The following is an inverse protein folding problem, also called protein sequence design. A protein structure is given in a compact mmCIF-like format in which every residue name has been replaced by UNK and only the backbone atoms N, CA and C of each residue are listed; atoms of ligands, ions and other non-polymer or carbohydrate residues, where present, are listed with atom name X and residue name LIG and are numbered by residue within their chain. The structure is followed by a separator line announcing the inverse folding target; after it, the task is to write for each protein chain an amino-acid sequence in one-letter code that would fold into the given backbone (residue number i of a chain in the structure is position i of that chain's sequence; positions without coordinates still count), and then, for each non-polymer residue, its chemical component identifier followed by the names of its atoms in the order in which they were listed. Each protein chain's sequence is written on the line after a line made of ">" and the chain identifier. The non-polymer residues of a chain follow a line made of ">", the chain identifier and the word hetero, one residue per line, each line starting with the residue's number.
data_IF_217545117626
#
_entry.id   IF_217545117626
#
_cell.length_a   1.000
_cell.length_b   1.000
_cell.length_c   1.000
_cell.angle_alpha   90.00
_cell.angle_beta   90.00
_cell.angle_gamma   90.00
#
_symmetry.space_group_name_H-M   'P 1'
#
loop_
_entity.id
_entity.type
_entity.pdbx_description
1 polymer ?
#
# COMPACT_ATOMS: atom_id res chain seq x y z
N UNK A 1 -21.76 -2.78 34.29
CA UNK A 1 -21.51 -1.86 33.19
C UNK A 1 -20.39 -1.77 32.36
N UNK A 2 -19.70 -3.29 31.99
CA UNK A 2 -18.21 -3.24 31.24
C UNK A 2 -18.51 -2.57 30.29
N UNK A 3 -17.48 -1.30 30.44
CA UNK A 3 -17.14 -0.32 29.25
C UNK A 3 -16.32 -1.22 27.97
N UNK A 4 -16.75 -1.35 26.97
CA UNK A 4 -16.28 -1.78 26.02
C UNK A 4 -15.02 -1.46 25.73
N UNK A 5 -14.10 -1.49 25.92
CA UNK A 5 -12.72 -1.02 25.19
C UNK A 5 -12.56 -0.42 24.15
N UNK A 6 -13.22 0.63 23.78
CA UNK A 6 -12.93 1.45 22.45
C UNK A 6 -11.42 2.15 22.11
N UNK A 7 -10.93 0.94 21.53
CA UNK A 7 -9.44 1.17 21.04
C UNK A 7 -9.05 2.26 20.61
N UNK A 8 -7.85 2.57 20.58
CA UNK A 8 -7.31 4.14 20.03
C UNK A 8 -8.00 4.04 18.61
N UNK A 9 -8.57 5.55 17.89
CA UNK A 9 -8.97 5.77 16.81
C UNK A 9 -7.53 5.69 16.48
N UNK A 10 -8.23 4.86 14.70
CA UNK A 10 -7.18 4.67 13.32
C UNK A 10 -6.46 6.53 13.41
N UNK A 11 -5.66 6.01 12.92
CA UNK A 11 -4.35 7.06 11.73
C UNK A 11 -5.32 6.81 10.33
N UNK A 12 -5.53 8.15 9.84
CA UNK A 12 -6.32 7.44 8.54
C UNK A 12 -5.49 8.74 7.48
N UNK A 13 -5.63 8.14 6.16
CA UNK A 13 -4.76 8.93 5.17
C UNK A 13 -6.01 8.36 4.01
N UNK A 14 -5.12 8.73 3.16
CA UNK A 14 -5.65 9.14 1.70
C UNK A 14 -4.53 8.74 0.61
N UNK A 15 -4.50 7.47 0.30
CA UNK A 15 -3.34 7.03 -0.54
C UNK A 15 -3.69 6.91 -2.05
N UNK A 16 -2.94 7.63 -2.77
CA UNK A 16 -3.06 8.51 -4.37
C UNK A 16 -1.62 7.58 -5.01
N UNK A 17 -1.42 7.01 -5.66
CA UNK A 17 -0.03 6.23 -5.99
C UNK A 17 -0.40 6.01 -7.45
N UNK A 18 0.80 5.54 -8.31
CA UNK A 18 0.80 4.67 -9.25
C UNK A 18 1.81 3.83 -9.53
N UNK A 19 1.37 3.04 -10.32
CA UNK A 19 2.46 1.58 -9.99
C UNK A 19 2.82 0.74 -11.21
N UNK A 20 3.95 0.48 -11.61
CA UNK A 20 4.21 -0.37 -12.47
C UNK A 20 5.31 -1.40 -12.61
N UNK A 21 5.13 -2.48 -13.62
CA UNK A 21 5.83 -3.92 -13.44
C UNK A 21 7.06 -3.20 -14.12
N UNK A 22 8.07 -3.88 -13.49
CA UNK A 22 9.63 -3.91 -13.94
C UNK A 22 10.32 -5.20 -13.84
N UNK A 23 11.13 -5.13 -15.05
CA UNK A 23 12.22 -6.05 -15.13
C UNK A 23 13.12 -6.84 -14.10
N UNK A 24 13.41 -7.71 -13.92
CA UNK A 24 14.64 -7.78 -12.79
C UNK A 24 15.87 -7.10 -12.99
N UNK A 25 16.63 -6.31 -12.68
CA UNK A 25 17.45 -5.64 -12.46
C UNK A 25 17.46 -4.04 -13.46
N UNK A 26 16.06 -3.87 -13.59
CA UNK A 26 15.65 -2.27 -13.47
C UNK A 26 16.59 -1.55 -13.20
N UNK A 27 16.98 -0.33 -13.82
CA UNK A 27 18.02 0.70 -13.02
C UNK A 27 16.43 1.78 -13.03
N UNK A 28 16.55 1.84 -11.14
CA UNK A 28 15.56 2.90 -10.96
C UNK A 28 16.18 3.97 -11.52
N UNK A 29 14.80 4.72 -11.77
CA UNK A 29 15.14 6.20 -12.41
C UNK A 29 15.04 7.55 -11.63
N UNK A 30 15.81 8.65 -12.68
CA UNK A 30 16.49 9.76 -11.91
C UNK A 30 15.08 10.71 -11.67
N UNK A 31 14.40 10.78 -9.99
CA UNK A 31 13.48 11.75 -9.52
C UNK A 31 13.46 12.60 -9.74
N UNK A 32 14.94 13.48 -9.71
CA UNK A 32 15.15 14.07 -9.27
C UNK A 32 14.85 15.23 -10.76
N UNK A 33 14.32 15.24 -11.30
CA UNK A 33 14.16 16.17 -12.75
C UNK A 33 12.26 16.23 -12.28
N UNK A 34 11.91 15.37 -11.56
CA UNK A 34 10.23 15.56 -10.93
C UNK A 34 9.53 16.61 -10.87
N UNK A 35 8.41 17.54 -11.31
CA UNK A 35 8.15 18.65 -10.53
C UNK A 35 8.00 18.70 -9.23
N UNK A 36 8.38 20.01 -8.70
CA UNK A 36 8.32 20.32 -7.31
C UNK A 36 9.79 19.41 -6.67
N UNK A 37 10.36 18.31 -6.94
CA UNK A 37 10.94 17.37 -6.28
C UNK A 37 12.29 18.54 -6.48
N UNK A 38 13.13 18.50 -5.14
CA UNK A 38 14.55 19.37 -5.16
C UNK A 38 16.15 18.18 -4.35
N UNK A 39 15.20 17.28 -3.46
CA UNK A 39 15.96 16.29 -3.13
C UNK A 39 15.24 15.00 -3.08
N UNK A 40 16.28 13.81 -3.52
CA UNK A 40 15.99 12.31 -3.39
C UNK A 40 16.38 11.97 -2.28
N UNK A 41 16.01 11.20 -1.22
CA UNK A 41 17.08 10.64 -0.08
C UNK A 41 17.89 9.12 -0.85
N UNK A 42 18.78 9.16 0.40
CA UNK A 42 19.40 8.10 -0.41
C UNK A 42 17.96 6.73 0.41
N UNK A 43 18.30 5.36 -0.69
CA UNK A 43 16.91 4.31 -0.53
C UNK A 43 17.65 3.81 0.74
N UNK A 44 16.02 3.46 1.62
CA UNK A 44 16.15 2.95 2.73
C UNK A 44 15.40 0.88 2.72
N UNK A 45 16.03 0.34 3.30
CA UNK A 45 15.86 -0.92 3.08
C UNK A 45 15.06 -1.42 3.98
N UNK A 46 13.37 -1.90 3.19
CA UNK A 46 12.65 -2.08 4.49
C UNK A 46 11.79 -3.55 3.84
N UNK A 47 12.45 -4.64 5.10
CA UNK A 47 11.74 -5.87 4.87
C UNK A 47 10.27 -6.17 5.31
N UNK A 48 9.29 -6.37 4.28
CA UNK A 48 8.06 -6.14 4.86
C UNK A 48 7.62 -7.04 4.71
N UNK A 49 6.51 -7.74 5.74
CA UNK A 49 6.20 -9.06 5.99
C UNK A 49 4.43 -8.94 6.34
N UNK A 50 3.31 -9.10 5.64
CA UNK A 50 1.75 -9.05 5.57
C UNK A 50 0.91 -10.08 5.13
N UNK A 51 0.01 -10.51 6.24
CA UNK A 51 -0.77 -11.50 6.48
C UNK A 51 -2.27 -10.58 6.20
N UNK A 52 -2.75 -11.15 5.24
CA UNK A 52 -4.07 -10.64 4.82
C UNK A 52 -5.06 -11.41 5.17
N UNK A 53 -6.33 -10.96 5.43
CA UNK A 53 -7.60 -12.00 5.84
C UNK A 53 -8.66 -11.12 5.54
N UNK A 54 -9.45 -12.44 5.24
CA UNK A 54 -11.05 -12.46 4.76
C UNK A 54 -11.97 -13.50 5.09
N UNK A 55 -13.11 -13.30 5.10
CA UNK A 55 -13.59 -14.43 5.74
C UNK A 55 -14.33 -15.80 4.78
N UNK A 56 -14.36 -16.43 4.60
CA UNK A 56 -14.32 -17.96 3.92
C UNK A 56 -14.91 -17.35 2.51
N UNK A 57 -15.58 -16.94 2.62
CA UNK A 57 -16.61 -16.82 1.22
C UNK A 57 -16.03 -15.07 0.69
N UNK A 58 -14.59 -14.23 1.19
CA UNK A 58 -14.63 -12.96 0.73
C UNK A 58 -14.91 -11.98 0.62
N UNK A 59 -15.92 -11.65 1.70
CA UNK A 59 -16.69 -10.96 1.85
C UNK A 59 -16.20 -9.51 2.18
N UNK A 60 -14.71 -9.52 2.39
CA UNK A 60 -14.09 -7.95 2.12
C UNK A 60 -13.49 -7.65 0.77
N UNK A 61 -13.28 -8.39 0.01
CA UNK A 61 -12.52 -8.69 -1.19
C UNK A 61 -13.75 -8.32 -2.35
N UNK A 62 -15.21 -8.50 -1.92
CA UNK A 62 -16.30 -8.62 -2.85
C UNK A 62 -16.59 -7.07 -2.84
N UNK A 63 -16.35 -6.28 -1.60
CA UNK A 63 -16.98 -5.09 -1.05
C UNK A 63 -15.47 -3.86 -1.48
N UNK A 64 -14.27 -4.63 -2.13
CA UNK A 64 -12.84 -3.81 -2.46
C UNK A 64 -12.67 -3.43 -1.03
N UNK A 65 -12.81 -4.18 0.11
CA UNK A 65 -11.97 -3.82 1.35
C UNK A 65 -10.79 -4.88 1.26
N UNK A 66 -9.53 -4.08 1.87
CA UNK A 66 -8.42 -4.98 2.64
C UNK A 66 -8.30 -5.23 3.69
N UNK A 67 -8.34 -6.34 4.66
CA UNK A 67 -7.60 -6.33 6.11
C UNK A 67 -6.12 -6.77 6.00
N UNK A 68 -5.09 -5.91 6.68
CA UNK A 68 -3.92 -7.06 6.68
C UNK A 68 -3.15 -6.46 8.64
N UNK A 69 -2.48 -7.28 9.06
CA UNK A 69 -1.87 -7.43 9.94
C UNK A 69 -0.13 -7.08 8.96
N UNK A 70 0.79 -5.94 8.93
CA UNK A 70 1.91 -5.79 8.67
C UNK A 70 3.23 -5.42 9.40
N UNK A 71 4.16 -6.59 9.26
CA UNK A 71 5.41 -6.11 10.32
C UNK A 71 6.44 -6.04 9.18
N UNK A 72 7.67 -5.05 10.15
CA UNK A 72 9.00 -4.06 9.33
C UNK A 72 8.34 -2.65 8.77
N UNK A 73 8.99 -1.87 8.25
CA UNK A 73 8.64 -0.79 8.06
C UNK A 73 8.20 0.14 9.08
N UNK A 74 8.26 1.44 9.31
CA UNK A 74 7.50 2.74 9.84
C UNK A 74 6.06 2.34 9.99
N UNK A 75 5.58 2.29 9.50
CA UNK A 75 3.70 1.54 9.89
C UNK A 75 3.44 0.43 9.88
N UNK A 76 4.31 -0.21 10.42
CA UNK A 76 3.76 -1.99 11.23
C UNK A 76 2.45 -1.95 12.12
N UNK A 77 1.90 -2.70 11.59
CA UNK A 77 0.19 -2.53 12.14
C UNK A 77 -0.66 -3.29 11.44
N UNK A 78 -2.01 -3.11 11.81
CA UNK A 78 -3.08 -3.34 11.15
C UNK A 78 -3.42 -2.21 10.33
N UNK A 79 -4.31 -2.92 8.70
CA UNK A 79 -4.63 -1.81 8.10
C UNK A 79 -6.17 -2.18 7.48
N UNK A 80 -6.65 -0.95 7.21
CA UNK A 80 -7.88 -1.33 6.64
C UNK A 80 -7.89 -0.70 5.26
N UNK A 81 -7.40 -1.21 3.74
CA UNK A 81 -7.48 -0.65 2.91
C UNK A 81 -9.30 -0.72 2.28
N UNK A 82 -9.61 0.75 2.24
CA UNK A 82 -11.01 0.70 1.70
C UNK A 82 -11.25 0.49 0.28
N UNK A 83 -12.37 0.66 -0.46
CA UNK A 83 -12.77 0.72 -1.98
C UNK A 83 -11.78 2.00 -2.55
N UNK A 84 -11.69 1.55 -3.88
CA UNK A 84 -10.83 2.93 -4.30
C UNK A 84 -12.12 4.01 -4.50
N UNK A 85 -12.03 5.37 -4.39
CA UNK A 85 -12.61 6.48 -4.55
C UNK A 85 -12.58 6.88 -5.98
N UNK A 86 -13.72 7.76 -6.92
CA UNK A 86 -13.87 7.86 -8.12
C UNK A 86 -12.31 9.15 -8.17
N UNK A 87 -11.88 9.70 -7.57
CA UNK A 87 -10.62 10.44 -8.01
C UNK A 87 -9.23 9.88 -7.73
N UNK A 88 -9.57 8.35 -8.08
CA UNK A 88 -8.96 7.57 -7.96
C UNK A 88 -7.35 7.07 -6.26
N UNK A 89 -8.34 8.09 -5.10
CA UNK A 89 -7.59 8.09 -3.91
C UNK A 89 -8.17 6.59 -3.34
N UNK A 90 -7.35 6.19 -2.08
CA UNK A 90 -8.17 5.29 -1.60
C UNK A 90 -7.71 5.38 0.00
N UNK A 91 -8.96 5.05 0.82
CA UNK A 91 -8.77 5.12 2.06
C UNK A 91 -8.13 4.19 2.74
N UNK A 92 -6.92 4.67 3.64
CA UNK A 92 -6.50 3.59 4.63
C UNK A 92 -6.45 3.96 5.96
N UNK A 93 -7.05 2.73 7.07
CA UNK A 93 -7.07 3.10 8.29
C UNK A 93 -6.34 2.43 8.93
N UNK A 94 -5.11 2.44 9.81
CA UNK A 94 -4.09 1.61 10.44
C UNK A 94 -4.03 2.35 11.97
N UNK A 95 -3.92 0.98 12.53
CA UNK A 95 -3.56 0.63 14.21
C UNK A 95 -2.54 0.15 14.45
N UNK A 96 -1.67 0.23 15.30
CA UNK A 96 -0.08 -0.10 16.12
C UNK A 96 -0.72 -1.74 16.18
N UNK A 97 0.45 -2.64 15.71
CA UNK A 97 0.71 -3.68 15.90
C UNK A 97 -0.22 -4.82 17.03
N UNK A 98 -0.50 -3.87 18.46
CA UNK A 98 -1.40 -4.76 19.13
C UNK A 98 -0.62 -6.25 19.86
N UNK A 99 -1.71 -6.51 20.09
CA UNK A 99 -1.35 -8.22 20.99
C UNK A 99 -1.47 -9.47 19.28
N UNK A 100 -0.09 -10.38 19.24
CA UNK A 100 -0.22 -10.89 18.11
C UNK A 100 -1.64 -11.53 17.93
N UNK A 101 -1.72 -11.31 15.99
CA UNK A 101 -2.74 -12.50 15.80
C UNK A 101 -3.96 -12.04 16.42
N UNK A 102 -4.06 -10.82 16.89
CA UNK A 102 -5.32 -10.41 17.20
C UNK A 102 -5.72 -9.23 16.67
N UNK A 103 -6.96 -9.00 15.42
CA UNK A 103 -7.45 -8.17 15.33
C UNK A 103 -7.96 -6.93 16.36
N UNK A 104 -7.60 -6.14 16.09
CA UNK A 104 -8.32 -4.40 17.25
C UNK A 104 -9.65 -4.75 16.91
N UNK A 105 -10.04 -4.44 18.31
CA UNK A 105 -11.43 -4.00 17.97
C UNK A 105 -12.17 -3.38 17.18
N UNK A 106 -11.64 -2.12 17.34
CA UNK A 106 -11.84 -1.48 16.41
C UNK A 106 -12.13 -1.67 15.08
N UNK A 107 -11.03 -2.29 14.70
CA UNK A 107 -10.78 -2.61 13.30
C UNK A 107 -11.55 -2.91 12.96
N UNK A 108 -12.23 -4.30 13.94
CA UNK A 108 -13.71 -5.33 13.45
C UNK A 108 -14.78 -4.24 14.01
N UNK A 109 -14.65 -3.24 14.56
CA UNK A 109 -16.11 -1.99 14.06
C UNK A 109 -15.81 -1.74 12.54
N UNK A 110 -15.09 -0.79 12.75
CA UNK A 110 -14.83 -0.53 11.23
C UNK A 110 -15.39 -1.41 9.68
N UNK A 111 -15.50 -3.43 10.06
CA UNK A 111 -15.81 -3.53 9.29
C UNK A 111 -16.97 -4.53 9.40
N UNK A 112 -18.00 -3.88 10.81
CA UNK A 112 -18.88 -4.30 11.35
C UNK A 112 -19.84 -4.66 10.35
N UNK A 113 -20.44 -3.52 9.52
CA UNK A 113 -21.46 -3.72 8.15
C UNK A 113 -20.86 -4.52 6.90
N UNK A 114 -19.60 -5.11 7.07
CA UNK A 114 -19.59 -6.51 6.33
C UNK A 114 -18.72 -7.96 6.61
N UNK A 115 -18.46 -7.53 8.08
CA UNK A 115 -18.32 -8.52 8.87
C UNK A 115 -19.15 -9.64 9.41
N UNK A 116 -20.37 -8.64 9.85
CA UNK A 116 -21.21 -8.94 11.01
C UNK A 116 -20.21 -10.39 12.30
N UNK A 117 -20.44 -11.38 12.35
CA UNK A 117 -20.29 -12.21 13.04
C UNK A 117 -19.21 -13.42 12.45
N UNK A 118 -18.77 -13.01 11.38
CA UNK A 118 -17.83 -14.13 10.33
C UNK A 118 -16.32 -14.06 11.02
N UNK A 119 -15.95 -15.60 11.25
CA UNK A 119 -14.81 -15.27 10.98
C UNK A 119 -14.00 -14.66 9.96
N UNK A 120 -12.70 -14.43 10.27
CA UNK A 120 -11.33 -13.89 9.59
C UNK A 120 -10.69 -15.44 9.33
N UNK A 121 -9.89 -15.12 8.41
CA UNK A 121 -8.76 -16.64 7.71
C UNK A 121 -8.06 -16.18 7.00
N UNK A 122 -6.64 -16.41 7.25
CA UNK A 122 -5.77 -16.15 6.24
C UNK A 122 -5.94 -16.35 4.75
N UNK A 123 -6.13 -15.42 3.83
CA UNK A 123 -6.25 -15.31 2.50
C UNK A 123 -4.92 -15.52 2.02
N UNK A 124 -4.18 -14.52 1.61
CA UNK A 124 -2.50 -14.18 1.38
C UNK A 124 -1.54 -13.85 2.14
N UNK A 125 -0.42 -13.94 2.30
CA UNK A 125 0.81 -13.83 2.34
C UNK A 125 1.90 -12.99 1.62
N UNK A 126 2.49 -12.03 1.85
CA UNK A 126 2.82 -11.05 1.07
C UNK A 126 4.49 -10.39 1.61
N UNK A 127 5.47 -11.08 1.83
CA UNK A 127 6.60 -10.65 1.82
C UNK A 127 7.65 -9.58 0.85
N UNK A 128 7.96 -8.61 0.92
CA UNK A 128 8.31 -6.99 0.27
C UNK A 128 9.63 -7.06 0.77
N UNK A 129 10.19 -7.27 0.02
CA UNK A 129 12.29 -6.75 0.04
C UNK A 129 11.84 -4.89 -0.63
N UNK A 130 11.39 -3.64 0.32
CA UNK A 130 11.69 -2.91 -0.66
C UNK A 130 12.42 -1.59 -0.40
N UNK A 131 13.34 -1.05 -1.54
CA UNK A 131 14.00 0.27 -1.20
C UNK A 131 13.25 1.53 -1.23
N UNK A 132 12.58 2.14 -0.39
CA UNK A 132 11.92 3.26 -0.46
C UNK A 132 12.85 4.55 -0.75
N UNK A 133 12.70 5.85 -1.20
CA UNK A 133 13.21 7.16 -1.17
C UNK A 133 11.90 8.13 -1.10
N UNK A 134 12.55 8.95 0.06
CA UNK A 134 12.09 10.28 -0.14
C UNK A 134 12.14 11.09 -0.85
N UNK A 135 10.87 11.66 -1.65
CA UNK A 135 11.25 13.26 -2.77
C UNK A 135 10.67 14.09 -1.97
N UNK A 136 11.57 15.10 -1.67
CA UNK A 136 11.64 16.27 -0.83
C UNK A 136 11.11 17.79 -1.51
N UNK A 137 10.14 18.13 -1.40
CA UNK A 137 10.09 19.87 -1.97
C UNK A 137 11.46 20.81 -1.59
N UNK A 138 11.64 21.61 -1.85
CA UNK A 138 11.84 23.27 -1.55
C UNK A 138 11.76 23.21 0.44
N UNK A 139 10.99 23.05 0.88
CA UNK A 139 10.62 23.34 2.45
C UNK A 139 11.17 22.05 3.01
N UNK A 140 11.68 20.93 2.01
CA UNK A 140 11.88 20.08 2.64
C UNK A 140 10.53 18.69 3.24
N UNK A 141 9.62 18.94 3.22
CA UNK A 141 8.44 18.44 3.47
C UNK A 141 8.05 17.24 2.14
N UNK A 142 7.99 15.96 1.89
CA UNK A 142 7.75 14.66 1.60
C UNK A 142 6.81 15.03 0.76
N UNK A 143 7.06 14.94 -0.45
CA UNK A 143 6.04 15.63 -1.83
C UNK A 143 5.65 14.22 -1.97
N UNK A 144 6.58 12.72 -2.67
CA UNK A 144 6.12 11.31 -2.41
C UNK A 144 7.37 10.68 -1.92
N UNK A 145 6.66 9.64 -1.90
CA UNK A 145 7.80 8.32 -1.89
C UNK A 145 7.71 7.24 -3.46
N UNK A 146 9.02 7.44 -3.40
CA UNK A 146 9.10 6.11 -4.38
C UNK A 146 9.49 4.54 -3.77
N UNK A 147 9.01 3.70 -4.11
CA UNK A 147 9.24 2.53 -3.77
C UNK A 147 9.56 1.45 -4.75
N UNK A 148 11.09 0.84 -4.84
CA UNK A 148 11.05 -0.33 -5.56
C UNK A 148 11.13 -1.28 -5.30
N UNK A 149 10.47 -2.33 -5.27
CA UNK A 149 9.64 -3.70 -4.67
C UNK A 149 10.02 -4.72 -5.26
N UNK A 150 10.69 -5.67 -4.41
CA UNK A 150 10.48 -7.22 -4.59
C UNK A 150 9.69 -7.87 -4.10
N UNK A 151 8.69 -8.54 -4.74
CA UNK A 151 7.54 -9.21 -4.00
C UNK A 151 7.40 -10.82 -4.02
N UNK A 152 7.29 -11.42 -3.04
CA UNK A 152 7.18 -12.42 -3.34
C UNK A 152 6.13 -12.97 -2.42
N UNK A 153 4.46 -13.63 -3.08
CA UNK A 153 3.23 -14.12 -1.97
C UNK A 153 2.75 -15.33 -2.30
N UNK A 154 2.26 -15.94 -1.32
CA UNK A 154 1.44 -17.13 -1.05
C UNK A 154 0.07 -16.80 -0.85
N UNK A 155 -0.98 -16.91 -1.99
CA UNK A 155 -2.27 -17.47 -1.89
C UNK A 155 -2.10 -18.95 -0.78
N UNK A 156 -2.80 -18.51 0.49
CA UNK A 156 -3.00 -19.30 1.52
C UNK A 156 -4.05 -20.33 1.28
N UNK A 157 -4.70 -20.13 0.61
CA UNK A 157 -6.33 -20.67 0.43
C UNK A 157 -5.98 -21.85 -1.00
N UNK A 158 -5.03 -21.77 -2.12
CA UNK A 158 -4.74 -21.95 -3.02
C UNK A 158 -3.33 -23.23 -3.01
N UNK A 159 -2.52 -22.39 -1.88
CA UNK A 159 -1.62 -22.85 -2.09
C UNK A 159 -0.37 -22.35 -2.97
N UNK A 160 -1.29 -21.39 -3.97
CA UNK A 160 0.04 -20.60 -5.12
C UNK A 160 1.20 -19.49 -4.73
N UNK A 161 2.16 -19.88 -5.28
CA UNK A 161 3.05 -18.84 -4.44
C UNK A 161 3.66 -18.00 -6.15
N UNK A 162 3.77 -16.78 -5.89
CA UNK A 162 3.86 -15.96 -7.04
C UNK A 162 5.10 -14.46 -6.46
N UNK A 163 5.91 -14.58 -7.66
CA UNK A 163 6.89 -13.24 -7.34
C UNK A 163 6.41 -12.26 -8.58
N UNK A 164 7.40 -10.82 -8.15
CA UNK A 164 7.41 -10.14 -9.25
C UNK A 164 8.52 -8.99 -8.99
N UNK A 165 8.55 -8.02 -9.43
CA UNK A 165 9.33 -6.81 -9.23
C UNK A 165 9.00 -5.46 -9.73
N UNK A 166 8.26 -4.66 -8.58
CA UNK A 166 7.41 -3.42 -8.92
C UNK A 166 7.81 -2.42 -8.63
N UNK A 167 7.58 -1.18 -9.14
CA UNK A 167 7.25 0.32 -8.46
C UNK A 167 6.28 0.64 -8.00
N UNK A 168 6.46 1.67 -7.26
CA UNK A 168 5.24 2.61 -6.49
C UNK A 168 5.74 4.17 -6.25
N UNK A 169 4.69 4.57 -7.00
CA UNK A 169 5.16 6.16 -6.49
C UNK A 169 3.88 6.62 -5.88
N UNK A 170 4.46 7.29 -4.62
CA UNK A 170 2.73 7.42 -3.69
C UNK A 170 3.06 8.94 -3.28
N UNK A 171 2.06 9.66 -3.40
CA UNK A 171 1.94 10.61 -2.88
C UNK A 171 2.04 11.36 -1.23
N UNK A 172 3.17 11.99 -1.24
CA UNK A 172 3.51 12.24 0.48
C UNK A 172 2.34 13.72 0.90
N UNK A 173 2.59 13.65 2.05
CA UNK A 173 2.05 14.20 3.13
C UNK A 173 2.21 15.83 2.46
N UNK A 174 3.50 16.29 1.90
CA UNK A 174 3.38 17.29 2.02
C UNK A 174 3.07 17.78 0.20
N UNK A 175 2.36 17.24 -0.65
CA UNK A 175 1.94 17.05 -1.95
C UNK A 175 0.87 17.70 -1.94
N UNK A 176 1.09 18.94 -2.90
CA UNK A 176 0.24 19.87 -3.50
C UNK A 176 -1.01 19.74 -3.45
N UNK A 177 -2.12 20.26 -2.89
CA UNK A 177 -3.52 19.72 -3.26
C UNK A 177 -3.84 19.94 -4.83
N UNK A 178 -3.73 20.75 -5.73
CA UNK A 178 -3.37 21.12 -6.89
C UNK A 178 -3.74 20.40 -7.47
N UNK A 179 -4.91 19.52 -8.25
CA UNK A 179 -5.42 18.42 -9.45
C UNK A 179 -4.37 18.90 -10.80
N UNK A 180 -4.23 19.94 -10.89
CA UNK A 180 -3.52 20.36 -12.48
C UNK A 180 -2.07 19.96 -11.83
N UNK A 181 -1.24 20.07 -10.26
CA UNK A 181 0.08 19.94 -10.41
C UNK A 181 0.41 18.63 -10.33
N UNK A 182 -0.56 17.80 -9.32
CA UNK A 182 -1.06 16.33 -9.45
C UNK A 182 -0.92 15.54 -10.91
N UNK A 183 -1.53 16.16 -11.53
CA UNK A 183 -1.73 15.65 -12.93
C UNK A 183 -0.53 15.78 -13.86
N UNK A 184 0.01 17.18 -13.94
CA UNK A 184 1.58 17.04 -14.37
C UNK A 184 2.34 15.68 -14.01
N UNK A 185 2.58 16.12 -12.14
CA UNK A 185 3.77 15.19 -11.60
C UNK A 185 3.69 13.60 -11.77
N UNK A 186 2.57 12.99 -12.43
CA UNK A 186 1.92 12.12 -12.20
C UNK A 186 2.63 11.20 -13.76
N UNK A 187 2.40 12.59 -15.02
CA UNK A 187 2.66 12.60 -16.42
C UNK A 187 3.88 12.53 -16.40
N UNK A 188 5.08 12.96 -15.21
CA UNK A 188 6.65 13.11 -15.34
C UNK A 188 7.17 11.83 -15.01
N UNK A 189 6.38 11.41 -13.60
CA UNK A 189 6.56 9.68 -13.29
C UNK A 189 6.27 8.96 -14.49
N UNK A 190 5.28 8.81 -15.06
CA UNK A 190 4.73 7.77 -15.97
C UNK A 190 5.87 8.01 -17.17
N UNK A 191 6.23 8.61 -17.55
CA UNK A 191 7.51 9.40 -18.59
C UNK A 191 8.60 9.04 -18.09
N UNK A 192 9.10 9.08 -16.93
CA UNK A 192 10.28 8.81 -16.23
C UNK A 192 10.54 7.27 -16.12
N UNK A 193 9.03 6.61 -15.63
CA UNK A 193 9.39 5.07 -15.57
C UNK A 193 9.22 4.40 -16.73
N UNK A 194 8.32 4.56 -17.70
CA UNK A 194 8.51 4.19 -19.33
C UNK A 194 9.90 3.93 -19.69
N UNK A 195 10.00 5.58 -19.66
CA UNK A 195 11.80 5.20 -20.49
C UNK A 195 12.65 4.73 -19.69
N UNK A 196 12.51 3.79 -18.49
CA UNK A 196 13.53 3.21 -17.58
C UNK A 196 13.18 2.07 -17.63
N UNK A 197 11.63 1.73 -18.38
CA UNK A 197 11.92 -0.02 -18.56
C UNK A 197 10.10 -0.37 -18.01
N UNK A 198 9.91 0.92 -16.90
CA UNK A 198 8.78 0.28 -16.74
C UNK A 198 7.49 -0.19 -17.83
N UNK A 199 6.50 -0.76 -17.29
CA UNK A 199 5.11 -1.08 -17.90
C UNK A 199 3.95 -0.49 -16.94
N UNK A 200 3.08 -0.49 -17.67
CA UNK A 200 1.93 -0.27 -16.84
C UNK A 200 1.27 -1.76 -15.85
N UNK A 201 1.18 -1.73 -14.47
CA UNK A 201 1.33 -2.39 -13.48
C UNK A 201 -0.28 -3.58 -14.06
N UNK A 202 -0.05 -5.13 -14.11
CA UNK A 202 -0.64 -5.97 -14.57
C UNK A 202 -2.14 -5.89 -13.15
N UNK A 203 -1.81 -5.37 -12.27
CA UNK A 203 -3.30 -5.35 -11.16
C UNK A 203 -2.77 -4.12 -10.37
N UNK A 204 -3.81 -3.48 -10.00
CA UNK A 204 -4.01 -2.50 -8.96
C UNK A 204 -3.63 -2.93 -7.65
N UNK A 205 -3.52 -3.79 -7.43
CA UNK A 205 -2.95 -4.03 -6.19
C UNK A 205 -2.35 -5.57 -6.08
N UNK A 206 -1.34 -5.58 -5.06
CA UNK A 206 -0.47 -6.97 -4.47
C UNK A 206 -1.17 -8.07 -3.99
N UNK A 207 -2.69 -7.54 -3.29
CA UNK A 207 -3.41 -8.93 -2.97
C UNK A 207 -4.25 -9.07 -4.09
N UNK A 208 -4.23 -8.48 -5.28
CA UNK A 208 -5.23 -8.87 -6.05
C UNK A 208 -4.29 -9.64 -6.82
N UNK A 209 -3.38 -9.17 -7.16
CA UNK A 209 -2.14 -10.39 -7.82
C UNK A 209 -1.67 -11.55 -7.24
N UNK A 210 -1.53 -11.18 -5.97
CA UNK A 210 -1.49 -12.62 -5.37
C UNK A 210 -2.29 -13.60 -5.20
N UNK A 211 -4.02 -12.94 -5.48
CA UNK A 211 -4.74 -14.09 -5.77
C UNK A 211 -4.58 -14.16 -7.28
N UNK A 212 -4.28 -13.59 -8.14
CA UNK A 212 -4.23 -14.35 -9.78
C UNK A 212 -5.35 -13.06 -10.15
N UNK A 213 -5.55 -12.22 -9.99
CA UNK A 213 -6.10 -11.30 -10.22
C UNK A 213 -5.15 -10.01 -11.07
#
# INVERSE_FOLDING_TARGET
>A
VTGADRGDPPARSVEIELKFDVDAGAAVPDWSELPGVVTVSAGEERSLDAIYLDTADGALARRGFALRRRTGGPDAGWHIKGPRGADGGRVELHWPLGAEGVVPAAARTELSGVLGDAELTPLARIRNERVAYALAGQDGGVIAEFADDHVRTRDERNGIDREWHEWEIELGPAAPADPQWRASFFAAVETAALAAGGRAAASDSKLARALGH
#
